data_IF_082135932488
#
_entry.id   IF_082135932488
#
_cell.length_a   1.000
_cell.length_b   1.000
_cell.length_c   1.000
_cell.angle_alpha   90.00
_cell.angle_beta   90.00
_cell.angle_gamma   90.00
#
_symmetry.space_group_name_H-M   'P 1'
#
loop_
_entity.id
_entity.type
_entity.pdbx_description
1 polymer ?
#
# COMPACT_ATOMS: atom_id res chain seq x y z
N UNK A 1 -16.22 14.00 16.41
CA UNK A 1 -16.69 13.32 14.71
C UNK A 1 -15.47 11.84 14.95
N UNK A 2 -16.56 10.79 14.66
CA UNK A 2 -15.65 10.09 14.70
C UNK A 2 -14.67 9.70 13.62
N UNK A 3 -13.41 9.61 14.13
CA UNK A 3 -12.31 9.35 13.19
C UNK A 3 -11.84 8.26 12.69
N UNK A 4 -12.65 7.24 13.41
CA UNK A 4 -12.74 5.56 12.78
C UNK A 4 -13.37 5.49 11.87
N UNK A 5 -14.84 5.48 11.96
CA UNK A 5 -15.65 5.75 10.72
C UNK A 5 -15.32 6.25 10.16
N UNK A 6 -14.69 7.72 9.81
CA UNK A 6 -14.22 8.40 8.59
C UNK A 6 -13.09 7.63 8.34
N UNK A 7 -11.73 6.91 8.79
CA UNK A 7 -10.65 5.96 8.09
C UNK A 7 -11.27 4.78 7.60
N UNK A 8 -12.61 4.29 7.93
CA UNK A 8 -13.26 3.55 7.04
C UNK A 8 -13.91 3.62 6.07
N UNK A 9 -14.57 4.84 6.05
CA UNK A 9 -15.88 5.29 5.01
C UNK A 9 -14.50 5.37 3.71
N UNK A 10 -13.48 6.14 4.03
CA UNK A 10 -12.13 6.49 3.02
C UNK A 10 -11.69 5.49 1.99
N UNK A 11 -11.27 4.25 3.21
CA UNK A 11 -10.82 3.03 2.72
C UNK A 11 -12.31 2.08 1.90
N UNK A 12 -13.30 2.52 2.53
CA UNK A 12 -14.37 1.70 1.41
C UNK A 12 -14.91 2.05 0.37
N UNK A 13 -14.68 3.96 0.70
CA UNK A 13 -15.31 4.56 -0.72
C UNK A 13 -14.10 4.21 -1.98
N UNK A 14 -12.68 4.15 -1.52
CA UNK A 14 -11.70 3.91 -2.29
C UNK A 14 -11.83 2.43 -3.30
N UNK A 15 -12.19 1.39 -2.48
CA UNK A 15 -12.90 -0.11 -2.19
C UNK A 15 -13.79 0.24 -3.70
N UNK A 16 -14.97 1.01 -3.53
CA UNK A 16 -15.95 0.90 -4.55
C UNK A 16 -15.56 1.91 -5.36
N UNK A 17 -14.74 3.03 -5.56
CA UNK A 17 -14.36 3.59 -6.76
C UNK A 17 -13.60 2.68 -7.66
N UNK A 18 -12.65 1.73 -6.98
CA UNK A 18 -11.88 0.62 -7.23
C UNK A 18 -12.82 -0.60 -8.45
N UNK A 19 -14.06 -0.76 -7.97
CA UNK A 19 -15.38 -1.75 -8.29
C UNK A 19 -15.84 -1.29 -9.49
N UNK A 20 -16.13 0.27 -9.30
CA UNK A 20 -16.98 0.95 -10.60
C UNK A 20 -16.02 1.17 -12.01
N UNK A 21 -14.61 1.67 -11.37
CA UNK A 21 -13.79 1.88 -13.11
C UNK A 21 -13.24 0.60 -13.10
N UNK A 22 -13.26 -0.55 -12.36
CA UNK A 22 -13.03 -1.88 -13.05
C UNK A 22 -14.27 -2.46 -13.50
N UNK A 23 -15.54 -2.30 -13.90
CA UNK A 23 -16.95 -2.65 -13.94
C UNK A 23 -17.04 -1.52 -15.56
N UNK A 24 -16.40 -0.24 -15.47
CA UNK A 24 -16.77 0.57 -16.60
C UNK A 24 -15.78 -0.08 -17.96
N UNK A 25 -13.79 -0.10 -17.12
CA UNK A 25 -13.36 -0.51 -18.20
C UNK A 25 -13.67 -2.19 -18.67
N UNK A 26 -14.27 -3.29 -18.06
CA UNK A 26 -14.77 -4.65 -18.61
C UNK A 26 -15.50 -4.16 -19.57
N UNK A 27 -16.55 -3.21 -19.25
CA UNK A 27 -17.79 -3.24 -20.12
C UNK A 27 -17.03 -1.88 -21.70
N UNK A 28 -16.58 -1.50 -21.50
CA UNK A 28 -15.61 -1.02 -22.38
C UNK A 28 -14.74 -1.87 -23.15
N UNK A 29 -14.33 -2.94 -22.77
CA UNK A 29 -13.51 -4.32 -23.75
C UNK A 29 -14.63 -4.97 -23.70
N UNK A 30 -15.49 -5.65 -23.63
CA UNK A 30 -16.33 -6.11 -24.10
C UNK A 30 -17.16 -5.33 -25.27
N UNK A 31 -17.21 -3.95 -25.20
CA UNK A 31 -17.75 -3.30 -26.24
C UNK A 31 -16.84 -3.29 -27.60
N UNK A 32 -15.69 -3.28 -26.84
CA UNK A 32 -14.32 -3.09 -28.14
C UNK A 32 -14.66 -4.62 -28.94
N UNK A 33 -14.68 -5.59 -27.77
CA UNK A 33 -14.25 -7.37 -28.50
C UNK A 33 -15.39 -7.49 -29.60
N UNK A 34 -16.69 -6.98 -29.09
CA UNK A 34 -18.15 -6.83 -29.51
C UNK A 34 -18.37 -6.09 -31.14
N UNK A 35 -17.65 -5.00 -30.72
CA UNK A 35 -17.33 -4.49 -32.48
C UNK A 35 -16.24 -4.93 -33.36
N UNK A 36 -15.30 -5.60 -32.28
CA UNK A 36 -14.04 -5.99 -33.16
C UNK A 36 -14.46 -7.88 -33.57
N UNK A 37 -15.37 -8.29 -33.21
CA UNK A 37 -15.72 -9.68 -33.32
C UNK A 37 -15.95 -9.73 -35.50
N UNK A 38 -16.10 -9.08 -35.67
CA UNK A 38 -16.28 -8.87 -37.32
C UNK A 38 -14.78 -9.18 -37.84
N UNK A 39 -13.61 -9.47 -36.55
CA UNK A 39 -12.43 -9.99 -37.61
C UNK A 39 -12.05 -11.39 -36.52
N UNK A 40 -12.20 -12.42 -36.85
CA UNK A 40 -10.77 -13.65 -36.63
C UNK A 40 -10.64 -13.94 -35.00
N UNK A 41 -10.95 -13.55 -34.55
CA UNK A 41 -10.46 -14.07 -32.55
C UNK A 41 -11.29 -13.88 -31.81
N UNK A 42 -12.69 -14.53 -31.49
CA UNK A 42 -13.63 -15.20 -30.63
C UNK A 42 -13.27 -16.23 -29.68
N UNK A 43 -11.98 -16.37 -30.09
CA UNK A 43 -11.85 -17.85 -28.88
C UNK A 43 -10.75 -17.56 -27.71
N UNK A 44 -10.37 -16.08 -27.77
CA UNK A 44 -9.32 -15.45 -26.85
C UNK A 44 -9.98 -14.82 -26.05
N UNK A 45 -11.03 -13.80 -26.57
CA UNK A 45 -11.96 -13.24 -25.93
C UNK A 45 -12.65 -13.88 -24.72
N UNK A 46 -13.22 -15.10 -25.11
CA UNK A 46 -13.88 -16.18 -24.37
C UNK A 46 -13.04 -16.65 -23.39
N UNK A 47 -11.55 -16.69 -23.30
CA UNK A 47 -11.11 -17.30 -22.61
C UNK A 47 -11.22 -15.96 -20.96
N UNK A 48 -10.56 -14.93 -21.51
CA UNK A 48 -10.40 -13.36 -20.51
C UNK A 48 -11.13 -12.89 -19.90
N UNK A 49 -12.65 -12.67 -20.76
CA UNK A 49 -13.73 -12.91 -19.56
C UNK A 49 -14.35 -14.27 -18.62
N UNK A 50 -13.87 -15.14 -19.17
CA UNK A 50 -14.07 -15.99 -18.28
C UNK A 50 -13.24 -15.94 -16.82
N UNK A 51 -12.51 -15.98 -16.73
CA UNK A 51 -11.32 -15.63 -15.69
C UNK A 51 -11.53 -14.73 -14.98
N UNK A 52 -12.15 -13.63 -15.80
CA UNK A 52 -12.80 -12.14 -14.66
C UNK A 52 -14.34 -12.47 -14.03
N UNK A 53 -14.89 -13.37 -14.57
CA UNK A 53 -16.46 -13.41 -13.94
C UNK A 53 -16.51 -14.18 -12.60
N UNK A 54 -15.21 -14.97 -11.75
CA UNK A 54 -14.80 -16.05 -11.28
C UNK A 54 -14.64 -15.41 -9.41
N UNK A 55 -14.58 -13.96 -9.97
CA UNK A 55 -13.90 -13.16 -8.61
C UNK A 55 -14.35 -11.95 -8.11
N UNK A 56 -15.97 -11.82 -9.00
CA UNK A 56 -16.57 -10.92 -8.68
C UNK A 56 -17.87 -10.25 -8.07
N UNK A 57 -18.54 -11.67 -7.74
CA UNK A 57 -19.43 -11.98 -6.95
C UNK A 57 -19.98 -11.22 -5.83
N UNK A 58 -18.67 -11.66 -4.94
CA UNK A 58 -19.06 -10.82 -3.85
C UNK A 58 -19.29 -8.88 -3.55
N UNK A 59 -17.90 -8.69 -4.33
CA UNK A 59 -18.03 -7.32 -4.61
C UNK A 59 -18.86 -6.43 -5.00
N UNK A 60 -19.87 -6.81 -5.68
CA UNK A 60 -20.41 -6.08 -6.63
C UNK A 60 -21.82 -5.72 -6.00
N UNK A 61 -22.36 -6.07 -4.89
CA UNK A 61 -23.22 -6.23 -3.70
C UNK A 61 -23.31 -4.95 -2.69
N UNK A 62 -21.66 -4.48 -2.38
CA UNK A 62 -21.23 -3.46 -1.51
C UNK A 62 -21.12 -2.04 -1.89
N UNK A 63 -21.28 -1.95 -3.24
CA UNK A 63 -21.17 -0.72 -4.12
C UNK A 63 -22.26 -0.16 -4.75
N UNK A 64 -22.99 -0.97 -4.38
CA UNK A 64 -24.84 -0.85 -5.31
C UNK A 64 -25.38 0.11 -5.20
N UNK A 65 -25.59 1.39 -5.57
CA UNK A 65 -26.34 2.84 -5.79
C UNK A 65 -25.30 3.90 -5.14
N UNK A 66 -24.18 3.37 -5.30
CA UNK A 66 -23.06 4.26 -5.07
C UNK A 66 -22.87 4.70 -6.69
N UNK A 67 -22.55 6.17 -6.70
CA UNK A 67 -22.01 6.45 -8.37
C UNK A 67 -20.85 7.07 -7.63
N UNK A 68 -19.83 6.96 -8.53
CA UNK A 68 -17.97 7.63 -9.14
C UNK A 68 -18.35 9.34 -8.51
N UNK A 69 -19.11 10.21 -8.68
CA UNK A 69 -19.37 11.22 -8.71
C UNK A 69 -18.99 11.60 -6.94
N UNK A 70 -20.57 11.03 -6.45
CA UNK A 70 -20.88 11.36 -5.17
C UNK A 70 -19.99 10.55 -4.24
N UNK A 71 -19.01 9.49 -4.67
CA UNK A 71 -17.85 8.67 -3.88
C UNK A 71 -16.96 9.95 -3.89
N UNK A 72 -16.17 10.55 -4.98
CA UNK A 72 -15.45 11.65 -4.77
C UNK A 72 -15.80 12.71 -4.03
N UNK A 73 -16.64 13.04 -3.79
CA UNK A 73 -16.84 14.32 -3.10
C UNK A 73 -17.07 14.08 -1.69
N UNK A 74 -17.63 12.65 -1.26
CA UNK A 74 -17.33 11.94 -0.43
C UNK A 74 -16.06 11.78 0.36
N UNK A 75 -15.21 11.55 -0.86
CA UNK A 75 -13.44 11.66 -0.25
C UNK A 75 -12.51 12.63 -0.13
N UNK A 76 -13.33 13.57 -0.96
CA UNK A 76 -12.57 15.46 -0.90
C UNK A 76 -12.70 15.82 0.58
N UNK A 77 -14.70 15.40 1.02
CA UNK A 77 -14.97 16.28 2.10
C UNK A 77 -14.19 15.83 3.36
N UNK A 78 -13.68 14.11 3.07
CA UNK A 78 -13.14 13.61 4.38
C UNK A 78 -11.43 13.86 4.48
N UNK A 79 -11.05 14.04 3.25
CA UNK A 79 -9.88 14.50 3.09
C UNK A 79 -9.49 15.95 3.48
N UNK A 80 -10.55 17.10 3.09
CA UNK A 80 -10.46 18.27 4.08
C UNK A 80 -10.07 18.10 5.94
N UNK A 81 -10.55 17.24 5.93
CA UNK A 81 -10.68 16.57 7.89
C UNK A 81 -9.59 15.53 8.33
N UNK A 82 -8.39 15.95 7.11
CA UNK A 82 -7.52 14.97 7.48
C UNK A 82 -6.29 15.19 8.80
N UNK A 83 -6.43 16.80 9.07
CA UNK A 83 -5.95 17.26 10.81
C UNK A 83 -6.42 16.52 11.56
N UNK A 84 -7.34 15.48 11.93
CA UNK A 84 -7.83 15.10 12.62
C UNK A 84 -7.60 13.58 12.81
N UNK A 85 -7.38 13.10 11.87
CA UNK A 85 -6.71 12.01 11.52
C UNK A 85 -6.05 11.67 12.54
N UNK A 86 -5.38 10.19 13.23
CA UNK A 86 -4.63 10.34 14.05
C UNK A 86 -3.63 9.32 12.90
N UNK A 87 -1.65 9.20 13.61
CA UNK A 87 -0.79 9.03 12.74
C UNK A 87 -1.01 7.43 11.66
N UNK A 88 -1.63 6.48 12.68
CA UNK A 88 -2.05 5.11 12.08
C UNK A 88 -3.53 5.37 10.87
N UNK A 89 -4.22 6.23 11.20
CA UNK A 89 -5.32 6.09 10.41
C UNK A 89 -4.77 6.54 8.88
N UNK A 90 -4.22 7.80 9.24
CA UNK A 90 -3.18 7.88 7.86
C UNK A 90 -2.33 7.19 7.53
N UNK A 91 -2.00 6.68 7.79
CA UNK A 91 -0.60 5.58 7.42
C UNK A 91 -1.62 3.92 6.89
N UNK A 92 -2.92 3.80 7.27
CA UNK A 92 -3.77 3.12 6.59
C UNK A 92 -4.14 3.71 5.63
N UNK A 93 -4.27 4.94 5.01
CA UNK A 93 -4.91 4.97 4.27
C UNK A 93 -4.13 5.51 3.12
N UNK A 94 -2.45 5.97 3.70
CA UNK A 94 -2.13 5.93 2.70
C UNK A 94 -1.30 4.73 2.24
N UNK A 95 -1.49 3.40 2.87
CA UNK A 95 -1.39 2.21 2.23
C UNK A 95 -2.10 1.74 1.96
N UNK A 96 -3.40 1.56 1.72
CA UNK A 96 -4.68 1.04 1.73
C UNK A 96 -4.15 0.92 -0.28
N UNK A 97 -4.72 -0.08 -0.80
CA UNK A 97 -4.76 -0.05 -2.12
C UNK A 97 -6.19 0.39 -2.66
N UNK A 98 -6.63 0.87 -4.03
CA UNK A 98 -7.77 0.95 -4.47
C UNK A 98 -9.15 -0.43 -4.49
N UNK A 99 -8.37 -1.64 -4.26
CA UNK A 99 -9.27 -2.52 -4.12
C UNK A 99 -9.16 -2.66 -2.42
N UNK A 100 -8.82 -1.83 -1.52
CA UNK A 100 -9.40 -2.10 0.27
C UNK A 100 -7.94 -2.54 0.65
N UNK A 101 -7.63 -3.38 -0.22
CA UNK A 101 -6.08 -4.53 0.67
C UNK A 101 -5.19 -3.55 1.11
N UNK A 102 -4.40 -3.85 1.68
CA UNK A 102 -2.73 -3.17 2.23
C UNK A 102 -2.30 -3.32 1.04
N UNK A 103 -0.70 -2.71 0.52
CA UNK A 103 0.09 -2.20 -0.32
C UNK A 103 1.11 -2.92 1.03
N UNK A 104 1.74 -4.69 0.70
CA UNK A 104 2.61 -5.14 1.59
C UNK A 104 4.07 -5.10 1.05
N UNK A 105 4.95 -5.52 1.64
CA UNK A 105 5.81 -6.17 0.46
C UNK A 105 5.78 -7.29 0.37
N UNK A 106 5.80 -8.08 -0.61
CA UNK A 106 5.37 -9.42 -1.12
C UNK A 106 6.46 -10.57 -0.23
N UNK A 107 5.76 -11.47 0.24
CA UNK A 107 6.42 -12.51 1.22
C UNK A 107 6.24 -13.90 0.22
N UNK A 108 7.20 -14.57 0.24
CA UNK A 108 7.90 -15.96 -0.23
C UNK A 108 7.26 -17.04 -0.20
N UNK A 109 5.99 -16.95 0.26
CA UNK A 109 4.77 -18.12 0.21
C UNK A 109 3.03 -17.20 -0.20
N UNK A 110 2.98 -15.98 -0.41
CA UNK A 110 1.95 -15.48 -0.61
C UNK A 110 1.93 -15.59 -2.81
N UNK A 111 0.59 -16.05 -3.08
CA UNK A 111 1.06 -16.35 -4.16
C UNK A 111 1.17 -15.21 -4.73
N UNK A 112 1.60 -15.15 -5.62
CA UNK A 112 1.87 -13.75 -6.90
C UNK A 112 0.94 -13.35 -7.56
N UNK A 113 -0.73 -13.56 -7.31
CA UNK A 113 -1.57 -13.30 -8.03
C UNK A 113 -2.00 -12.06 -8.20
N UNK A 114 -1.14 -11.03 -7.38
CA UNK A 114 -1.48 -9.47 -7.26
C UNK A 114 -0.12 -8.90 -7.76
N UNK A 115 -0.18 -9.06 -9.44
CA UNK A 115 0.87 -8.45 -10.54
C UNK A 115 0.02 -6.90 -9.83
N UNK A 116 0.89 -6.22 -9.98
CA UNK A 116 0.59 -4.96 -9.62
C UNK A 116 -0.41 -4.09 -11.06
N UNK A 117 -1.82 -4.41 -10.20
CA UNK A 117 -3.00 -4.14 -10.98
C UNK A 117 -3.18 -2.81 -12.06
N UNK A 118 -2.38 -2.73 -13.06
CA UNK A 118 -2.53 -1.88 -14.09
C UNK A 118 -3.77 -0.87 -14.34
N UNK A 119 -4.82 -1.74 -14.11
CA UNK A 119 -5.80 -1.09 -14.35
C UNK A 119 -6.19 -0.27 -13.11
N UNK A 120 -5.45 -0.52 -12.11
CA UNK A 120 -6.19 0.72 -11.07
C UNK A 120 -5.46 1.85 -11.16
N UNK A 121 -6.42 3.03 -11.49
CA UNK A 121 -5.73 4.76 -11.11
C UNK A 121 -5.59 4.78 -10.15
N UNK A 122 -4.66 5.08 -9.52
CA UNK A 122 -4.12 5.55 -7.96
C UNK A 122 -5.28 6.82 -7.54
N UNK A 123 -5.77 6.93 -6.76
CA UNK A 123 -6.64 8.54 -6.47
C UNK A 123 -5.83 9.54 -6.43
N UNK A 124 -5.60 10.46 -7.09
CA UNK A 124 -4.82 12.00 -6.82
C UNK A 124 -4.39 12.29 -5.47
N UNK A 125 -6.04 12.49 -4.81
CA UNK A 125 -5.79 12.57 -3.29
C UNK A 125 -4.38 11.95 -2.60
N UNK A 126 -4.43 11.01 -2.99
CA UNK A 126 -3.66 9.97 -2.21
C UNK A 126 -2.59 10.13 -3.03
N UNK A 127 -1.83 10.27 -3.53
CA UNK A 127 -0.89 10.66 -4.42
C UNK A 127 0.08 11.69 -3.93
N UNK A 128 -0.89 12.65 -3.80
CA UNK A 128 -0.56 14.12 -3.17
C UNK A 128 0.44 14.11 -1.70
N UNK A 129 -0.85 12.83 -0.57
CA UNK A 129 -0.44 12.68 0.38
C UNK A 129 -0.07 11.84 1.26
N UNK A 130 0.29 10.75 0.42
CA UNK A 130 1.11 9.36 0.47
C UNK A 130 2.11 9.81 1.41
N UNK A 131 3.09 10.42 1.13
CA UNK A 131 4.58 10.47 1.29
C UNK A 131 4.34 11.46 2.67
N UNK A 132 3.52 12.20 3.10
CA UNK A 132 3.24 13.15 3.95
C UNK A 132 2.78 12.15 5.12
N UNK A 133 1.41 11.68 4.83
CA UNK A 133 1.00 10.56 5.75
C UNK A 133 1.93 9.36 6.74
N UNK A 134 2.53 8.61 5.49
CA UNK A 134 3.87 8.18 5.94
C UNK A 134 5.24 8.46 6.48
N UNK A 135 5.29 9.99 6.41
CA UNK A 135 6.30 10.60 7.29
C UNK A 135 5.56 10.65 8.81
N UNK A 136 4.48 11.54 9.03
CA UNK A 136 3.43 11.44 10.47
C UNK A 136 3.90 9.88 10.87
N UNK A 137 3.51 8.77 9.74
CA UNK A 137 3.18 7.30 10.94
C UNK A 137 4.70 7.14 11.08
N UNK A 138 5.98 7.69 10.27
CA UNK A 138 7.39 7.19 10.89
C UNK A 138 8.02 8.19 11.93
N UNK A 139 7.05 9.45 12.37
CA UNK A 139 7.45 10.03 13.30
C UNK A 139 6.57 9.40 14.61
N UNK A 140 6.17 9.24 14.31
CA UNK A 140 4.96 8.16 15.19
C UNK A 140 5.48 6.95 15.42
N UNK A 141 6.91 6.12 14.99
CA UNK A 141 6.87 4.97 14.99
C UNK A 141 5.95 3.96 14.85
N UNK A 142 5.08 4.25 13.85
CA UNK A 142 4.33 2.94 12.71
C UNK A 142 4.86 2.43 12.54
N UNK A 143 5.06 0.89 12.41
CA UNK A 143 5.36 -0.10 11.51
C UNK A 143 5.13 -0.23 10.27
N UNK A 144 3.95 -0.14 9.35
CA UNK A 144 3.42 -0.18 8.66
C UNK A 144 4.07 1.31 7.81
N UNK A 145 4.45 2.38 8.53
CA UNK A 145 4.91 3.05 7.58
C UNK A 145 6.14 3.18 7.13
N UNK A 146 7.12 2.49 7.76
CA UNK A 146 8.10 1.97 7.40
C UNK A 146 8.39 1.30 6.15
N UNK A 147 7.16 0.77 5.91
CA UNK A 147 6.89 -0.67 5.17
C UNK A 147 6.19 0.23 3.94
N UNK A 148 5.76 1.51 3.86
CA UNK A 148 5.41 2.50 3.04
C UNK A 148 6.24 2.90 2.61
N UNK A 149 7.28 3.82 3.21
CA UNK A 149 8.20 4.20 3.02
C UNK A 149 9.44 3.59 2.48
N UNK A 150 9.84 2.14 2.42
CA UNK A 150 10.46 1.29 1.96
C UNK A 150 9.82 1.18 0.51
N UNK A 151 8.61 1.31 0.64
CA UNK A 151 7.87 0.74 -1.04
C UNK A 151 7.86 2.15 -1.87
N UNK A 152 7.66 3.02 -1.51
CA UNK A 152 7.66 4.43 -1.86
C UNK A 152 9.57 4.75 -2.84
N UNK A 153 10.25 4.49 -1.97
CA UNK A 153 11.17 4.22 -2.63
C UNK A 153 11.97 3.11 -3.54
N UNK A 154 11.15 2.03 -3.38
CA UNK A 154 12.13 0.51 -3.76
C UNK A 154 11.86 0.52 -5.40
N UNK A 155 13.12 0.16 -5.77
CA UNK A 155 13.04 0.09 -7.41
C UNK A 155 12.09 -1.02 -8.40
N UNK A 156 11.71 -0.08 -9.06
CA UNK A 156 10.38 -0.46 -10.28
C UNK A 156 11.08 -1.69 -10.79
N UNK A 157 12.54 -2.22 -10.92
CA UNK A 157 12.95 -3.67 -11.33
C UNK A 157 13.39 -4.13 -9.74
N UNK A 158 12.29 -5.46 -9.26
CA UNK A 158 12.47 -5.87 -8.59
C UNK A 158 12.07 -7.69 -9.22
N UNK A 159 13.03 -8.54 -8.68
CA UNK A 159 13.13 -10.21 -8.98
C UNK A 159 11.71 -10.49 -9.29
N UNK A 160 11.38 -10.99 -10.19
CA UNK A 160 9.21 -11.03 -10.26
C UNK A 160 8.83 -10.14 -10.86
N UNK A 161 9.05 -9.02 -11.02
CA UNK A 161 8.49 -7.71 -11.44
C UNK A 161 8.86 -7.39 -12.72
N UNK A 162 8.96 -8.05 -13.51
CA UNK A 162 8.95 -7.25 -14.74
C UNK A 162 8.34 -7.03 -15.60
N UNK A 163 8.69 -6.03 -16.37
CA UNK A 163 8.11 -5.08 -17.84
C UNK A 163 7.21 -3.52 -17.60
N UNK A 164 8.19 -2.72 -16.61
CA UNK A 164 8.26 -1.50 -16.45
C UNK A 164 9.44 -0.53 -15.68
N UNK A 165 10.36 0.22 -16.43
CA UNK A 165 11.01 1.08 -16.12
C UNK A 165 10.86 1.82 -15.37
N UNK A 166 10.52 2.44 -14.28
CA UNK A 166 10.27 3.89 -13.69
C UNK A 166 11.66 3.98 -12.62
N UNK A 167 12.26 5.00 -12.79
CA UNK A 167 13.48 5.10 -11.93
C UNK A 167 13.49 4.80 -10.86
N UNK A 168 14.60 4.38 -9.55
CA UNK A 168 14.79 4.41 -8.19
C UNK A 168 14.41 5.61 -7.77
N UNK A 169 13.70 6.31 -7.13
CA UNK A 169 13.31 7.67 -6.75
C UNK A 169 14.53 8.28 -6.06
N UNK A 170 14.97 7.23 -5.06
CA UNK A 170 16.03 7.79 -3.99
C UNK A 170 17.10 6.51 -3.57
N UNK A 171 17.98 5.70 -3.85
CA UNK A 171 18.52 4.69 -3.68
C UNK A 171 19.37 4.81 -2.41
N UNK A 172 19.38 6.08 -1.98
CA UNK A 172 19.88 6.20 -0.15
C UNK A 172 18.72 5.93 0.91
N UNK A 173 17.63 6.45 0.31
CA UNK A 173 16.30 6.47 1.30
C UNK A 173 16.22 5.20 1.16
N UNK A 174 16.02 4.55 -0.10
CA UNK A 174 15.76 2.63 -0.24
C UNK A 174 16.17 1.99 1.02
N UNK A 175 17.88 2.17 1.07
CA UNK A 175 18.55 1.35 1.47
C UNK A 175 18.25 2.02 3.28
N UNK A 176 18.38 3.32 3.63
CA UNK A 176 18.00 3.46 4.73
C UNK A 176 16.88 2.37 5.67
N UNK A 177 15.78 3.08 5.06
CA UNK A 177 14.43 2.33 5.32
C UNK A 177 14.71 1.14 5.10
N UNK A 178 15.64 0.03 4.28
CA UNK A 178 15.45 -1.31 4.71
C UNK A 178 16.10 -1.53 5.58
N UNK A 179 17.40 -1.11 5.91
CA UNK A 179 18.05 -1.05 6.87
C UNK A 179 17.30 -1.29 8.65
N UNK A 180 16.86 -0.04 8.24
CA UNK A 180 16.05 -0.16 9.53
C UNK A 180 14.53 -0.71 9.88
N UNK A 181 14.21 -1.04 9.00
CA UNK A 181 13.52 -2.28 9.21
C UNK A 181 14.23 -3.36 9.84
N UNK A 182 15.42 -3.85 8.49
CA UNK A 182 15.85 -4.95 9.51
C UNK A 182 16.51 -4.77 11.03
N UNK A 183 16.96 -3.70 11.33
CA UNK A 183 17.35 -3.40 12.71
C UNK A 183 16.21 -3.30 13.44
N UNK A 184 14.92 -3.06 13.33
CA UNK A 184 14.09 -2.85 14.26
C UNK A 184 12.37 -4.27 14.16
N UNK A 185 12.90 -4.83 13.16
CA UNK A 185 12.14 -5.87 13.16
C UNK A 185 12.80 -7.79 12.73
N UNK A 186 14.24 -7.45 12.53
CA UNK A 186 15.12 -8.91 11.60
C UNK A 186 15.32 -9.16 10.33
N UNK A 187 15.94 -9.55 9.72
CA UNK A 187 16.22 -10.02 8.29
C UNK A 187 14.99 -10.56 7.90
N UNK A 188 14.03 -11.39 8.67
CA UNK A 188 12.82 -12.08 7.84
C UNK A 188 11.86 -11.11 7.81
N UNK A 189 11.85 -9.75 7.69
CA UNK A 189 11.16 -8.52 7.57
C UNK A 189 10.74 -7.91 6.67
N UNK A 190 12.18 -8.32 5.56
CA UNK A 190 12.24 -7.30 4.66
C UNK A 190 11.66 -9.06 3.32
N UNK A 191 11.87 -9.94 3.40
CA UNK A 191 11.52 -11.10 2.59
C UNK A 191 13.05 -10.74 1.35
N UNK A 192 12.70 -12.18 0.75
CA UNK A 192 14.14 -12.26 0.21
C UNK A 192 14.29 -11.63 -1.55
N UNK A 193 13.10 -10.58 -1.64
CA UNK A 193 13.62 -10.36 -2.44
C UNK A 193 13.86 -8.83 -2.74
N UNK A 194 13.48 -8.06 -1.67
CA UNK A 194 14.18 -6.56 -1.26
C UNK A 194 15.31 -7.31 -0.25
N UNK A 195 15.98 -7.95 0.01
CA UNK A 195 17.11 -8.38 0.23
C UNK A 195 17.94 -8.45 -0.90
N UNK A 196 17.98 -8.96 -1.95
CA UNK A 196 18.18 -8.45 -3.43
C UNK A 196 18.39 -7.25 -3.98
N UNK A 197 17.25 -6.29 -3.95
CA UNK A 197 17.23 -5.37 -4.37
C UNK A 197 17.96 -4.33 -3.55
N UNK A 198 17.71 -4.78 -2.08
CA UNK A 198 18.86 -3.72 -0.82
C UNK A 198 20.34 -4.14 -1.74
N UNK A 199 20.89 -5.31 -1.66
CA UNK A 199 22.24 -5.56 -1.88
C UNK A 199 22.88 -4.20 -3.24
N UNK A 200 22.00 -4.65 -4.23
CA UNK A 200 22.22 -4.25 -5.36
C UNK A 200 22.66 -2.77 -5.41
N UNK A 201 21.36 -2.04 -3.82
CA UNK A 201 21.15 -0.53 -4.25
C UNK A 201 22.93 -0.03 -3.46
N UNK A 202 23.18 -1.22 -2.53
CA UNK A 202 24.41 -1.04 -1.85
C UNK A 202 25.52 -0.94 -2.50
N UNK A 203 25.48 -1.80 -3.70
CA UNK A 203 26.81 -2.31 -4.53
C UNK A 203 26.92 -0.97 -5.27
N UNK A 204 26.35 0.45 -4.97
CA UNK A 204 26.38 1.50 -6.04
C UNK A 204 26.71 2.90 -5.40
N UNK A 205 26.99 2.00 -3.61
CA UNK A 205 27.29 3.37 -2.79
C UNK A 205 28.66 3.38 -2.90
N UNK A 206 29.41 4.54 -1.89
CA UNK A 206 30.50 4.34 -1.44
C UNK A 206 30.62 3.64 0.05
N UNK A 207 31.90 2.78 0.48
CA UNK A 207 31.77 2.59 1.87
C UNK A 207 31.15 3.98 2.98
N UNK A 208 31.89 4.94 2.56
CA UNK A 208 31.15 6.52 3.57
C UNK A 208 29.56 6.59 3.62
N UNK A 209 29.00 6.83 2.44
CA UNK A 209 27.95 6.03 2.31
C UNK A 209 27.04 5.79 3.04
N UNK A 210 27.33 4.34 3.22
CA UNK A 210 27.30 3.04 3.83
C UNK A 210 27.40 3.34 5.63
N UNK A 211 28.43 3.77 5.92
CA UNK A 211 28.69 4.07 6.76
C UNK A 211 27.52 5.46 8.05
N UNK A 212 27.64 6.36 6.86
CA UNK A 212 26.48 7.62 7.45
C UNK A 212 25.09 7.21 7.14
N UNK A 213 24.53 6.21 6.47
CA UNK A 213 23.06 5.38 6.71
C UNK A 213 23.49 4.54 7.85
N UNK A 214 24.43 3.92 8.34
CA UNK A 214 24.06 3.23 9.53
C UNK A 214 24.32 3.86 10.52
N UNK A 215 24.93 4.84 10.93
CA UNK A 215 24.59 5.48 12.19
C UNK A 215 23.05 6.31 12.23
N UNK A 216 23.04 6.62 10.87
CA UNK A 216 21.42 7.21 10.76
C UNK A 216 19.86 6.54 11.39
N UNK A 217 20.55 5.14 10.54
CA UNK A 217 19.73 3.73 11.12
C UNK A 217 19.63 3.49 12.57
N UNK A 218 20.86 3.52 13.08
CA UNK A 218 21.23 3.35 14.68
C UNK A 218 20.46 4.32 15.50
N UNK A 219 20.67 6.06 14.95
CA UNK A 219 19.95 7.11 15.99
C UNK A 219 18.48 6.63 15.89
N UNK A 220 18.21 6.55 14.48
CA UNK A 220 16.41 6.18 14.21
C UNK A 220 16.00 5.19 15.13
N UNK A 221 16.34 3.83 15.35
CA UNK A 221 16.42 2.89 15.64
C UNK A 221 16.25 2.79 17.27
N UNK A 222 16.82 3.86 17.64
CA UNK A 222 17.18 4.30 19.23
C UNK A 222 15.82 4.93 19.71
N UNK A 223 15.45 6.19 18.89
CA UNK A 223 14.42 7.09 18.94
C UNK A 223 12.78 6.30 18.58
N UNK A 224 13.10 5.60 17.44
CA UNK A 224 12.05 4.74 17.31
C UNK A 224 11.64 3.54 18.55
N UNK A 225 12.73 2.95 19.31
CA UNK A 225 12.70 2.03 20.59
C UNK A 225 11.97 3.05 21.70
N UNK A 226 12.92 3.99 21.78
CA UNK A 226 12.07 4.91 22.91
C UNK A 226 10.79 5.33 22.91
N UNK A 227 10.25 5.97 21.78
CA UNK A 227 9.11 5.83 21.34
C UNK A 227 7.71 4.80 21.12
N UNK A 228 8.20 3.56 21.03
CA UNK A 228 7.36 2.61 21.52
C UNK A 228 7.06 2.22 22.93
N UNK A 229 8.82 2.39 23.54
CA UNK A 229 8.60 1.82 25.01
C UNK A 229 7.24 3.00 25.77
N UNK A 230 7.49 4.04 25.59
CA UNK A 230 6.90 5.33 25.87
C UNK A 230 5.75 4.93 25.22
N UNK A 231 5.06 4.45 24.70
CA UNK A 231 3.56 4.26 24.32
C UNK A 231 2.71 2.97 25.35
N UNK A 232 4.25 1.83 25.03
CA UNK A 232 3.77 0.88 25.45
C UNK A 232 3.19 0.36 26.99
N UNK A 233 3.61 1.48 27.98
CA UNK A 233 3.37 1.51 29.67
C UNK A 233 3.26 -0.05 30.25
N UNK A 234 3.90 -1.04 30.04
CA UNK A 234 3.33 -2.30 30.79
C UNK A 234 3.03 -3.38 29.47
N UNK A 235 2.36 -3.31 28.13
CA UNK A 235 2.53 -4.18 26.85
C UNK A 235 3.05 -4.13 25.63
N UNK A 236 3.39 -5.41 25.06
CA UNK A 236 4.40 -5.84 24.05
C UNK A 236 4.52 -5.14 23.14
N UNK A 237 5.50 -4.92 22.18
CA UNK A 237 5.65 -4.05 21.27
C UNK A 237 4.59 -4.42 20.28
N UNK A 238 3.96 -3.42 19.59
CA UNK A 238 3.06 -3.80 18.38
C UNK A 238 3.67 -4.99 18.00
N UNK A 239 2.43 -5.97 17.62
CA UNK A 239 2.88 -6.58 16.90
C UNK A 239 2.85 -6.40 15.44
N UNK A 240 3.79 -6.59 14.48
CA UNK A 240 4.07 -6.56 13.31
C UNK A 240 2.32 -7.25 12.41
N UNK A 241 1.78 -5.87 11.81
CA UNK A 241 -0.20 -6.25 11.42
C UNK A 241 0.31 -7.81 10.57
N UNK A 242 -0.88 -8.58 10.71
CA UNK A 242 -0.69 -9.60 9.75
C UNK A 242 -1.15 -9.09 8.23
N UNK A 243 -1.00 -9.57 7.39
CA UNK A 243 -0.62 -9.61 5.80
C UNK A 243 -2.02 -9.86 5.23
N UNK A 244 -2.72 -10.25 5.98
CA UNK A 244 -3.75 -10.24 5.43
C UNK A 244 -5.29 -9.79 5.71
N UNK A 245 -4.85 -8.75 6.39
CA UNK A 245 -5.71 -7.47 6.72
C UNK A 245 -6.37 -6.52 5.60
N UNK A 246 -7.71 -6.45 5.66
CA UNK A 246 -8.56 -5.52 5.34
C UNK A 246 -8.03 -4.29 5.45
N UNK A 247 -7.69 -2.80 4.81
CA UNK A 247 -7.88 -1.68 5.19
C UNK A 247 -8.91 -0.75 6.37
N UNK A 248 -9.98 -1.15 6.23
CA UNK A 248 -10.79 -0.98 7.15
C UNK A 248 -10.78 -1.57 8.16
N UNK A 249 -10.59 -3.18 8.17
CA UNK A 249 -10.42 -3.88 9.76
C UNK A 249 -9.03 -2.59 10.67
N UNK A 250 -8.27 -2.53 9.95
CA UNK A 250 -6.65 -1.73 10.72
C UNK A 250 -7.45 -0.07 11.02
N UNK A 251 -8.75 0.44 10.70
CA UNK A 251 -8.73 1.81 10.76
C UNK A 251 -9.22 1.72 12.08
N UNK A 252 -9.77 0.92 13.50
CA UNK A 252 -9.64 1.02 14.58
C UNK A 252 -8.48 1.22 15.29
N UNK A 253 -8.74 2.11 16.22
CA UNK A 253 -7.86 1.86 16.98
C UNK A 253 -7.48 0.85 18.42
N UNK A 254 -6.79 0.31 18.10
CA UNK A 254 -6.62 -0.96 18.69
C UNK A 254 -5.73 -0.36 20.49
N UNK A 255 -6.09 1.04 20.09
CA UNK A 255 -5.69 1.83 21.71
C UNK A 255 -7.25 2.57 22.75
N UNK A 256 -8.06 1.97 22.09
CA UNK A 256 -9.20 2.14 23.14
C UNK A 256 -9.58 1.04 24.20
N UNK A 257 -8.43 1.50 25.56
CA UNK A 257 -8.95 1.19 26.55
C UNK A 257 -8.04 1.64 27.44
N UNK A 258 -8.35 2.88 27.82
CA UNK A 258 -7.89 3.62 29.25
C UNK A 258 -6.64 3.68 30.04
#
# INVERSE_FOLDING_TARGET
GDTEARCRIVVESLNCLSNIRRQEFMNALEDSLANDANRNNEGRAIDMIAGTELRDVDSRSHCVGMDAEKIRNVLDQNYETDARLNPRQKVVIAMTRPDGSMMRLPRPHESQSRVYDLETVYPQYLADHQYEYLQVGIAAAEPLALEGMLLVHAPTWMPGLEGLSLSIPNPKKFVYYARLMRRLYGDAALGEYFFLAVQRAMSQMSPEELRDIDNEVDRAAQAWQAQSFARANGRAVSKWPDHASHGASLCSDAEASF
#
